data_IF_869718880072
#
_entry.id   IF_869718880072
#
_cell.length_a   1.000
_cell.length_b   1.000
_cell.length_c   1.000
_cell.angle_alpha   90.00
_cell.angle_beta   90.00
_cell.angle_gamma   90.00
#
_symmetry.space_group_name_H-M   'P 1'
#
loop_
_entity.id
_entity.type
_entity.pdbx_description
1 polymer ?
#
# COMPACT_ATOMS: atom_id res chain seq x y z
N UNK A 1 -18.15 11.28 8.67
CA UNK A 1 -16.39 11.01 9.11
C UNK A 1 -14.95 12.31 8.84
N UNK A 2 -14.48 12.34 9.54
CA UNK A 2 -13.45 13.22 8.87
C UNK A 2 -12.49 12.39 8.08
N UNK A 3 -11.83 13.16 6.76
CA UNK A 3 -10.52 12.47 6.37
C UNK A 3 -9.60 13.41 6.01
N UNK A 4 -8.42 13.13 6.41
CA UNK A 4 -7.42 13.80 6.22
C UNK A 4 -6.79 13.46 5.45
N UNK A 5 -6.17 14.30 4.40
CA UNK A 5 -5.11 14.70 3.34
C UNK A 5 -3.90 14.97 4.36
N UNK A 6 -2.72 14.49 3.93
CA UNK A 6 -1.26 15.18 4.36
C UNK A 6 -0.24 14.50 3.24
N UNK A 7 0.96 14.90 3.05
CA UNK A 7 2.25 14.80 2.38
C UNK A 7 2.66 13.62 3.33
N UNK A 8 3.21 12.62 2.79
CA UNK A 8 4.26 11.65 3.20
C UNK A 8 5.53 12.02 2.86
N UNK A 9 6.46 12.17 3.78
CA UNK A 9 7.69 12.61 3.38
C UNK A 9 8.50 11.05 2.59
N UNK A 10 9.17 11.09 1.98
CA UNK A 10 10.33 10.08 0.72
C UNK A 10 11.60 10.80 1.41
N UNK A 11 11.96 11.68 1.71
CA UNK A 11 13.46 11.74 2.00
C UNK A 11 14.80 10.72 2.44
N UNK A 12 14.21 10.10 3.27
CA UNK A 12 14.54 8.76 3.49
C UNK A 12 15.18 7.60 2.57
N UNK A 13 14.58 7.57 1.06
CA UNK A 13 14.71 6.44 0.55
C UNK A 13 15.44 7.25 -0.27
N UNK A 14 16.49 6.10 -0.90
CA UNK A 14 17.72 6.62 -1.49
C UNK A 14 17.56 6.24 -2.53
N UNK A 15 16.65 6.74 -3.27
CA UNK A 15 16.45 7.27 -4.95
C UNK A 15 17.22 7.42 -5.52
N UNK A 16 18.24 8.08 -5.53
CA UNK A 16 19.86 7.82 -6.01
C UNK A 16 20.55 6.83 -6.26
N UNK A 17 20.37 5.78 -5.45
CA UNK A 17 21.03 4.73 -5.22
C UNK A 17 20.39 3.28 -5.98
N UNK A 18 18.75 3.73 -6.59
CA UNK A 18 17.87 2.76 -6.95
C UNK A 18 17.91 3.09 -9.20
N UNK A 19 18.35 1.97 -9.35
CA UNK A 19 17.96 1.85 -10.46
C UNK A 19 16.93 2.27 -11.38
N UNK A 20 16.82 3.18 -12.24
CA UNK A 20 15.42 3.79 -12.73
C UNK A 20 14.98 4.94 -11.89
N UNK A 21 15.38 4.73 -10.98
CA UNK A 21 14.65 5.95 -10.01
C UNK A 21 15.96 6.88 -9.51
N UNK A 22 17.06 7.02 -10.20
CA UNK A 22 17.68 8.17 -9.78
C UNK A 22 17.47 9.82 -10.03
N UNK A 23 16.54 9.55 -11.24
CA UNK A 23 16.34 11.41 -11.33
C UNK A 23 15.42 11.58 -10.68
N UNK A 24 14.76 10.31 -9.71
CA UNK A 24 13.57 11.28 -9.28
C UNK A 24 14.10 12.25 -7.94
N UNK A 25 12.98 13.44 -8.32
CA UNK A 25 13.01 14.27 -6.82
C UNK A 25 12.04 14.52 -6.46
N UNK A 26 11.37 13.93 -6.14
CA UNK A 26 9.80 13.65 -4.81
C UNK A 26 10.62 13.52 -3.49
N UNK A 27 10.03 14.75 -2.78
CA UNK A 27 10.05 15.01 -1.26
C UNK A 27 9.23 14.59 -0.43
N UNK A 28 8.00 14.41 -1.63
CA UNK A 28 6.53 13.73 -0.90
C UNK A 28 5.87 12.88 -1.81
N UNK A 29 5.14 12.60 -0.81
CA UNK A 29 3.06 11.83 -1.83
C UNK A 29 2.33 12.32 -1.10
N UNK A 30 1.76 12.69 -1.94
CA UNK A 30 0.12 12.56 -1.37
C UNK A 30 -0.54 11.82 -0.52
N UNK A 31 -1.27 11.71 0.55
CA UNK A 31 -1.98 10.70 1.02
C UNK A 31 -3.41 11.21 1.92
N UNK A 32 -4.49 10.27 2.15
CA UNK A 32 -5.03 10.85 2.70
C UNK A 32 -5.56 9.20 3.73
N UNK A 33 -6.13 9.63 4.73
CA UNK A 33 -6.84 8.46 5.48
C UNK A 33 -8.19 9.15 6.74
N UNK A 34 -8.94 8.07 6.74
CA UNK A 34 -10.04 8.33 7.77
C UNK A 34 -10.02 7.15 8.63
N UNK A 35 -10.32 7.18 9.93
CA UNK A 35 -10.98 6.26 10.81
C UNK A 35 -11.09 4.96 10.51
N UNK A 36 -11.11 3.81 10.50
CA UNK A 36 -11.78 2.77 10.63
C UNK A 36 -13.01 2.53 11.68
N UNK A 37 -14.15 1.99 12.03
CA UNK A 37 -14.50 1.78 13.39
C UNK A 37 -13.76 1.03 14.35
N UNK A 38 -13.55 1.30 15.59
CA UNK A 38 -12.55 0.35 16.31
C UNK A 38 -12.80 -0.90 16.21
N UNK A 39 -11.72 -1.73 15.64
CA UNK A 39 -12.13 -3.11 15.78
C UNK A 39 -11.39 -3.92 16.81
N UNK A 40 -12.11 -4.52 17.55
CA UNK A 40 -11.68 -4.95 19.05
C UNK A 40 -10.70 -3.93 20.02
N UNK A 41 -11.09 -2.63 19.97
CA UNK A 41 -10.60 -1.52 20.73
C UNK A 41 -8.63 -1.13 19.93
N UNK A 42 -8.69 -1.42 18.73
CA UNK A 42 -7.21 -0.88 18.05
C UNK A 42 -7.99 0.14 16.93
N UNK A 43 -7.67 1.54 17.00
CA UNK A 43 -7.77 2.26 16.43
C UNK A 43 -6.98 1.72 14.59
N UNK A 44 -7.69 1.48 13.71
CA UNK A 44 -7.07 1.44 12.40
C UNK A 44 -8.14 2.64 11.73
N UNK A 45 -6.67 2.81 10.68
CA UNK A 45 -7.27 3.78 9.40
C UNK A 45 -7.22 3.56 8.36
N UNK A 46 -7.89 3.42 7.42
CA UNK A 46 -8.00 3.41 6.12
C UNK A 46 -7.21 4.40 5.22
N UNK A 47 -5.87 3.87 4.64
CA UNK A 47 -5.35 5.27 3.89
C UNK A 47 -5.17 4.74 2.64
N UNK A 48 -5.11 6.04 2.11
CA UNK A 48 -4.71 6.13 0.15
C UNK A 48 -3.37 6.79 0.51
N UNK A 49 -2.79 5.90 -0.55
CA UNK A 49 -1.87 6.96 -1.66
C UNK A 49 -1.80 6.76 -3.23
N UNK A 50 -1.83 8.33 -3.23
CA UNK A 50 -2.05 8.83 -4.94
C UNK A 50 -0.78 8.99 -5.40
N UNK A 51 -0.81 8.49 -6.80
CA UNK A 51 -0.09 8.77 -7.98
C UNK A 51 0.83 9.84 -7.80
N UNK A 52 1.91 9.29 -7.92
CA UNK A 52 2.89 10.89 -7.81
C UNK A 52 3.83 11.10 -9.17
N UNK A 53 3.40 10.58 -10.34
CA UNK A 53 3.27 10.90 -11.90
C UNK A 53 2.28 11.68 -12.42
N UNK A 54 1.39 12.17 -11.87
CA UNK A 54 0.32 13.06 -12.29
C UNK A 54 0.14 14.22 -11.07
N UNK A 55 0.83 15.43 -11.79
CA UNK A 55 0.81 17.01 -10.35
C UNK A 55 -0.40 16.70 -10.31
N UNK A 56 -1.36 15.89 -8.98
CA UNK A 56 -2.61 16.66 -9.11
C UNK A 56 -2.75 17.50 -7.66
N UNK A 57 -3.38 19.03 -8.36
CA UNK A 57 -3.42 19.84 -7.09
C UNK A 57 -4.44 19.15 -6.29
N UNK A 58 -4.22 20.00 -5.11
CA UNK A 58 -4.43 18.80 -3.52
C UNK A 58 -6.38 19.19 -4.01
N UNK A 59 -6.88 20.46 -4.65
CA UNK A 59 -8.68 20.48 -4.77
C UNK A 59 -8.74 19.42 -5.65
N UNK A 60 -7.86 18.28 -6.37
CA UNK A 60 -8.27 17.82 -7.77
C UNK A 60 -7.96 16.32 -7.75
N UNK A 61 -7.62 15.91 -5.92
CA UNK A 61 -7.68 14.48 -5.72
C UNK A 61 -8.97 13.52 -6.21
N UNK A 62 -8.62 12.53 -6.95
CA UNK A 62 -10.19 11.94 -7.22
C UNK A 62 -9.20 10.68 -6.54
N UNK A 63 -9.85 10.16 -6.19
CA UNK A 63 -9.90 8.79 -5.64
C UNK A 63 -9.26 7.49 -6.89
N UNK A 64 -9.77 7.95 -7.89
CA UNK A 64 -9.54 7.22 -9.52
C UNK A 64 -7.97 6.82 -9.39
N UNK A 65 -6.99 8.08 -8.82
CA UNK A 65 -5.86 8.22 -8.94
C UNK A 65 -4.88 7.58 -7.93
N UNK A 66 -5.14 6.44 -7.02
CA UNK A 66 -4.79 6.00 -6.51
C UNK A 66 -3.07 5.21 -7.10
N UNK A 67 -2.18 4.86 -6.15
CA UNK A 67 -1.11 4.65 -6.85
C UNK A 67 -1.20 2.79 -6.91
N UNK A 68 -1.83 2.53 -5.50
CA UNK A 68 -1.86 1.27 -4.94
C UNK A 68 -3.41 1.24 -4.37
N UNK A 69 -4.42 -0.29 -4.24
CA UNK A 69 -5.14 -0.26 -3.43
C UNK A 69 -5.07 0.82 -1.92
N UNK A 70 -6.57 0.82 -1.66
CA UNK A 70 -6.09 1.43 -0.34
C UNK A 70 -5.82 0.45 0.53
N UNK A 71 -5.05 0.47 2.50
CA UNK A 71 -4.40 -0.09 3.22
C UNK A 71 -5.02 0.08 4.59
N UNK A 72 -4.66 -1.05 5.69
CA UNK A 72 -4.98 -0.44 6.41
C UNK A 72 -3.88 -0.55 6.96
N UNK A 73 -3.60 0.72 8.47
CA UNK A 73 -2.76 1.68 8.26
C UNK A 73 -2.83 2.18 10.42
N UNK A 74 -1.43 2.09 10.78
CA UNK A 74 -1.22 2.60 12.01
C UNK A 74 -1.31 4.61 11.67
N UNK A 75 -1.69 4.99 12.68
CA UNK A 75 -1.51 6.32 12.52
C UNK A 75 -0.65 7.05 12.24
N UNK A 76 -0.56 8.10 10.80
CA UNK A 76 0.57 8.56 10.40
C UNK A 76 0.90 9.72 11.30
N UNK A 77 2.44 9.38 12.02
CA UNK A 77 3.40 10.14 12.90
C UNK A 77 3.24 11.56 12.84
N UNK A 78 2.92 12.37 13.72
CA UNK A 78 2.43 13.68 14.01
C UNK A 78 3.98 14.19 14.45
N UNK A 79 5.01 13.74 15.01
CA UNK A 79 6.25 14.43 15.49
C UNK A 79 7.51 13.52 14.68
N UNK A 80 8.29 13.84 14.74
CA UNK A 80 9.43 13.77 14.96
C UNK A 80 10.14 14.21 13.16
N UNK A 81 11.18 13.49 12.43
CA UNK A 81 12.06 13.87 11.52
C UNK A 81 11.29 13.89 10.22
N UNK A 82 10.56 12.71 10.29
CA UNK A 82 9.66 11.90 9.17
C UNK A 82 8.03 12.40 9.57
N UNK A 83 7.71 13.21 10.11
CA UNK A 83 6.45 13.60 10.63
C UNK A 83 5.30 13.78 9.05
N UNK A 84 4.66 13.03 9.07
CA UNK A 84 3.44 13.92 8.09
C UNK A 84 3.43 15.31 8.18
N UNK A 85 3.13 15.82 6.90
CA UNK A 85 2.48 17.62 6.90
C UNK A 85 1.05 17.11 6.75
N UNK A 86 0.33 17.25 7.45
CA UNK A 86 -1.45 17.78 7.60
C UNK A 86 -1.60 19.17 6.41
N UNK A 87 -2.32 18.56 5.31
CA UNK A 87 -2.30 19.65 4.30
C UNK A 87 -4.27 19.98 4.50
N UNK A 88 -4.97 19.18 4.58
CA UNK A 88 -6.62 19.51 4.74
C UNK A 88 -7.20 18.41 5.75
N UNK A 89 -8.45 18.87 5.99
CA UNK A 89 -9.22 18.03 6.44
C UNK A 89 -10.69 18.53 6.00
N UNK A 90 -11.35 17.07 5.84
CA UNK A 90 -12.95 17.64 4.98
C UNK A 90 -13.91 16.51 5.87
N UNK A 91 -15.21 16.85 5.75
CA UNK A 91 -16.05 16.13 6.36
C UNK A 91 -16.12 14.89 5.02
N UNK A 92 -16.43 13.97 5.18
CA UNK A 92 -17.17 13.02 3.96
C UNK A 92 -18.27 11.88 4.74
N UNK A 93 -19.03 11.73 3.94
CA UNK A 93 -19.90 10.67 4.46
C UNK A 93 -19.17 9.87 3.01
N UNK A 94 -19.21 8.51 4.54
CA UNK A 94 -18.33 7.00 3.72
C UNK A 94 -19.60 6.26 4.47
N UNK A 95 -20.06 5.19 3.42
CA UNK A 95 -20.88 4.12 4.06
C UNK A 95 -19.94 3.09 3.45
N UNK A 96 -20.96 1.50 3.77
CA UNK A 96 -20.33 0.23 3.66
C UNK A 96 -19.72 -0.15 2.23
N UNK A 97 -20.23 0.66 1.29
CA UNK A 97 -19.76 0.42 -0.24
C UNK A 97 -18.77 1.08 -0.60
N UNK A 98 -18.49 2.20 0.07
CA UNK A 98 -17.00 3.02 -0.06
C UNK A 98 -16.03 2.25 0.59
N UNK A 99 -16.01 1.17 1.76
CA UNK A 99 -15.19 0.27 1.90
C UNK A 99 -14.12 -0.99 1.22
N UNK A 100 -12.94 -0.94 0.93
CA UNK A 100 -12.54 -1.93 0.18
C UNK A 100 -12.67 -2.90 0.89
N UNK A 101 -12.57 -4.22 -0.30
CA UNK A 101 -12.37 -5.59 -0.19
C UNK A 101 -10.87 -5.95 0.29
N UNK A 102 -10.41 -6.41 1.36
CA UNK A 102 -9.35 -7.33 1.66
C UNK A 102 -8.79 -8.54 1.87
N UNK A 103 -7.87 -8.48 1.42
CA UNK A 103 -7.47 -10.38 1.10
C UNK A 103 -6.90 -10.96 2.09
N UNK A 104 -6.93 -12.01 2.61
CA UNK A 104 -6.58 -12.86 3.22
C UNK A 104 -6.33 -14.38 2.99
N UNK A 105 -4.75 -14.71 3.08
CA UNK A 105 -4.77 -16.75 3.06
C UNK A 105 -4.24 -17.11 3.89
N UNK A 106 -4.74 -18.65 4.67
CA UNK A 106 -4.67 -19.63 4.99
C UNK A 106 -3.09 -20.14 4.79
N UNK A 107 -2.57 -19.59 3.49
CA UNK A 107 -1.29 -20.26 3.35
C UNK A 107 -0.47 -18.94 2.77
N UNK A 108 0.57 -19.07 2.74
CA UNK A 108 1.90 -18.22 1.60
C UNK A 108 1.87 -18.29 0.25
N UNK A 109 1.00 -19.23 -0.12
CA UNK A 109 1.34 -19.82 -1.56
C UNK A 109 -0.06 -19.33 -2.10
N UNK A 110 0.02 -19.44 -3.46
CA UNK A 110 -0.79 -19.35 -4.31
C UNK A 110 -1.85 -20.30 -4.72
N UNK A 111 -1.82 -21.91 -4.30
CA UNK A 111 -2.93 -22.65 -4.10
C UNK A 111 -3.65 -22.62 -2.86
N UNK A 112 -3.11 -21.78 -1.82
CA UNK A 112 -4.39 -21.81 -0.72
C UNK A 112 -5.63 -21.39 -0.54
N UNK A 113 -6.25 -21.63 0.66
CA UNK A 113 -7.69 -21.30 0.68
C UNK A 113 -7.43 -19.32 0.81
N UNK A 114 -8.55 -18.73 -0.23
CA UNK A 114 -8.25 -17.16 -0.34
C UNK A 114 -9.75 -16.97 0.38
N UNK A 115 -9.37 -15.75 1.65
CA UNK A 115 -11.01 -15.24 1.64
C UNK A 115 -10.94 -13.98 1.61
N UNK A 116 -11.88 -12.67 1.44
CA UNK A 116 -11.50 -11.53 1.66
C UNK A 116 -13.00 -11.17 3.06
N UNK A 117 -12.64 -9.88 2.77
CA UNK A 117 -13.89 -8.80 3.98
C UNK A 117 -14.46 -8.43 2.73
N UNK A 118 -15.71 -8.15 2.18
CA UNK A 118 -16.59 -7.02 1.59
C UNK A 118 -17.32 -6.40 2.47
N UNK A 119 -17.62 -5.04 2.19
CA UNK A 119 -18.06 -4.00 2.75
C UNK A 119 -17.91 -3.52 4.45
N UNK A 120 -17.24 -4.14 4.69
CA UNK A 120 -16.31 -4.30 6.41
C UNK A 120 -17.11 -5.67 6.68
N UNK A 121 -17.54 -6.56 6.07
CA UNK A 121 -17.32 -7.64 6.82
C UNK A 121 -16.53 -9.02 6.43
N UNK A 122 -16.43 -9.94 7.07
CA UNK A 122 -14.95 -10.67 6.95
C UNK A 122 -15.94 -11.92 7.17
N UNK A 123 -15.51 -12.55 5.73
CA UNK A 123 -16.17 -13.61 5.34
C UNK A 123 -15.69 -14.77 5.33
N UNK A 124 -14.21 -14.83 5.94
CA UNK A 124 -13.91 -16.28 6.12
C UNK A 124 -14.62 -16.88 7.37
N UNK A 125 -14.88 -15.86 8.53
CA UNK A 125 -15.95 -16.53 9.57
C UNK A 125 -17.70 -17.02 9.14
N UNK A 126 -17.70 -16.75 7.66
CA UNK A 126 -18.93 -17.48 7.10
C UNK A 126 -18.91 -18.37 6.01
N UNK A 127 -17.39 -18.82 6.03
CA UNK A 127 -16.69 -19.92 4.98
C UNK A 127 -17.20 -19.34 3.61
N UNK A 128 -16.71 -18.21 3.05
CA UNK A 128 -17.17 -17.97 1.33
C UNK A 128 -15.22 -17.82 1.07
N UNK A 129 -15.05 -19.05 0.55
CA UNK A 129 -13.93 -19.15 -0.43
C UNK A 129 -13.65 -18.68 -1.97
N UNK A 130 -12.16 -17.95 -2.04
CA UNK A 130 -12.03 -17.40 -3.48
C UNK A 130 -10.89 -18.02 -3.64
N UNK A 131 -10.94 -17.81 -5.03
CA UNK A 131 -9.51 -18.17 -5.98
C UNK A 131 -8.39 -16.77 -5.80
N UNK A 132 -7.14 -17.65 -5.93
CA UNK A 132 -6.19 -16.45 -5.98
C UNK A 132 -6.43 -15.62 -7.26
N UNK A 133 -6.55 -16.19 -8.44
CA UNK A 133 -6.51 -14.88 -9.21
C UNK A 133 -7.81 -14.34 -9.27
N UNK A 134 -9.21 -14.31 -8.45
CA UNK A 134 -9.43 -13.30 -7.68
C UNK A 134 -9.65 -12.70 -7.20
N UNK A 135 -8.68 -12.38 -6.47
CA UNK A 135 -8.51 -11.70 -4.93
C UNK A 135 -7.06 -11.05 -5.24
N UNK A 136 -6.20 -11.81 -5.82
CA UNK A 136 -4.89 -11.26 -6.47
C UNK A 136 -4.23 -9.97 -6.15
N UNK A 137 -5.40 -8.98 -6.77
CA UNK A 137 -5.25 -7.61 -7.06
C UNK A 137 -5.30 -6.96 -5.46
N UNK A 138 -6.07 -7.23 -4.89
CA UNK A 138 -6.74 -6.70 -3.19
C UNK A 138 -5.55 -6.44 -2.82
N UNK A 139 -5.46 -5.87 -1.48
CA UNK A 139 -4.60 -5.34 -0.34
C UNK A 139 -4.62 -6.71 0.41
N UNK A 140 -3.73 -6.28 1.49
CA UNK A 140 -4.23 -7.78 2.37
C UNK A 140 -4.63 -7.08 3.68
N UNK A 141 -4.85 -8.17 4.84
CA UNK A 141 -6.14 -7.22 6.11
C UNK A 141 -4.21 -6.63 7.04
N UNK A 142 -3.22 -7.33 6.60
CA UNK A 142 -1.80 -6.23 7.43
C UNK A 142 -2.04 -4.73 7.93
N UNK A 143 -1.45 -4.43 9.16
CA UNK A 143 -1.48 -3.10 9.44
C UNK A 143 -0.14 -2.86 8.51
N UNK A 144 -0.22 -1.16 7.78
CA UNK A 144 0.97 -0.80 7.50
C UNK A 144 1.38 0.34 8.26
N UNK A 145 2.75 0.47 8.79
CA UNK A 145 3.26 1.30 9.30
C UNK A 145 3.82 2.12 7.97
N UNK A 146 4.34 3.23 7.98
CA UNK A 146 5.02 4.42 7.45
C UNK A 146 5.96 4.03 6.69
N UNK A 147 6.92 3.23 7.46
CA UNK A 147 8.16 2.39 6.74
C UNK A 147 8.05 1.43 5.32
N UNK A 148 6.63 0.45 6.18
CA UNK A 148 6.09 -0.53 4.87
C UNK A 148 5.42 0.30 3.92
N UNK A 149 4.58 1.46 3.63
CA UNK A 149 4.23 2.66 2.93
C UNK A 149 5.11 3.25 2.01
N UNK A 150 6.14 3.38 2.85
CA UNK A 150 7.31 3.87 2.00
C UNK A 150 7.81 2.90 1.39
N UNK A 151 8.19 1.64 1.36
CA UNK A 151 8.62 0.63 0.69
C UNK A 151 7.44 0.06 -0.51
N UNK A 152 6.31 0.23 -0.35
CA UNK A 152 5.14 -0.23 -0.86
C UNK A 152 5.23 0.94 -2.01
N UNK A 153 5.27 2.02 -2.37
CA UNK A 153 5.66 2.69 -2.95
C UNK A 153 6.72 2.84 -4.28
N UNK A 154 7.72 2.91 -3.42
CA UNK A 154 9.07 2.46 -4.52
C UNK A 154 9.03 1.10 -4.96
N UNK A 155 8.33 0.04 -4.78
CA UNK A 155 8.02 -1.31 -5.52
C UNK A 155 7.09 -0.90 -6.42
N UNK A 156 6.20 -0.06 -6.24
CA UNK A 156 5.31 0.22 -7.52
C UNK A 156 5.62 1.27 -8.53
N UNK A 157 6.68 2.33 -8.14
CA UNK A 157 7.59 2.81 -9.10
C UNK A 157 8.35 1.96 -10.12
N UNK A 158 9.17 1.13 -9.48
CA UNK A 158 9.86 0.25 -9.66
C UNK A 158 9.24 -0.97 -11.25
N UNK A 159 7.97 -1.45 -10.27
CA UNK A 159 6.69 -2.12 -11.32
C UNK A 159 6.67 -1.24 -12.21
N UNK A 160 6.25 -0.08 -12.33
CA UNK A 160 5.80 0.54 -13.16
C UNK A 160 7.15 0.91 -14.24
N UNK A 161 8.14 1.19 -14.28
CA UNK A 161 9.63 1.21 -14.81
C UNK A 161 10.12 0.25 -15.58
N UNK A 162 9.74 -1.08 -15.07
CA UNK A 162 10.25 -2.68 -15.21
C UNK A 162 9.11 -2.47 -16.74
N UNK A 163 7.45 -2.56 -16.40
CA UNK A 163 6.59 -2.33 -17.23
C UNK A 163 7.16 -1.50 -18.74
N UNK A 164 7.38 -0.21 -18.83
CA UNK A 164 7.73 0.79 -19.44
C UNK A 164 9.24 0.05 -20.36
N UNK A 165 9.88 -0.56 -19.80
CA UNK A 165 11.21 -1.45 -20.29
C UNK A 165 12.27 -0.17 -20.15
N UNK A 166 11.94 0.75 -18.91
CA UNK A 166 13.15 1.39 -18.69
C UNK A 166 14.19 0.76 -17.64
N UNK A 167 13.69 -0.55 -16.80
CA UNK A 167 14.42 -1.21 -15.71
C UNK A 167 14.29 -2.18 -16.18
N UNK A 168 15.42 -3.41 -16.40
CA UNK A 168 15.33 -4.77 -15.84
C UNK A 168 15.79 -5.11 -14.49
N UNK A 169 15.20 -5.79 -13.32
CA UNK A 169 15.67 -5.79 -11.77
C UNK A 169 15.49 -7.41 -11.55
N UNK A 170 16.13 -8.05 -11.02
CA UNK A 170 15.91 -9.33 -10.34
C UNK A 170 15.31 -9.55 -9.28
N UNK A 171 14.63 -10.82 -9.19
CA UNK A 171 14.16 -10.77 -7.29
C UNK A 171 15.54 -10.53 -6.45
N UNK A 172 16.91 -10.70 -6.99
CA UNK A 172 17.75 -10.30 -6.10
C UNK A 172 17.64 -8.79 -5.80
N UNK A 173 18.10 -8.25 -6.61
CA UNK A 173 18.27 -6.42 -6.46
C UNK A 173 16.69 -6.06 -5.90
N UNK A 174 15.62 -6.96 -6.13
CA UNK A 174 14.32 -5.88 -5.39
C UNK A 174 14.37 -6.99 -4.00
N UNK A 175 14.82 -7.07 -3.77
CA UNK A 175 15.74 -7.57 -2.28
C UNK A 175 16.26 -6.57 -1.52
N UNK A 176 17.19 -6.53 -2.17
CA UNK A 176 18.50 -5.56 -1.86
C UNK A 176 18.41 -3.89 -1.84
N UNK A 177 17.07 -3.71 -2.78
CA UNK A 177 16.18 -2.23 -2.80
C UNK A 177 15.10 -2.50 -1.49
N UNK A 178 14.54 -3.64 -1.67
CA UNK A 178 13.64 -3.92 -0.29
C UNK A 178 14.31 -3.54 0.87
N UNK A 179 15.69 -4.17 1.24
CA UNK A 179 16.36 -4.14 2.66
C UNK A 179 17.37 -2.41 3.01
N UNK A 180 17.68 -2.28 1.45
CA UNK A 180 18.27 -0.74 1.66
C UNK A 180 17.15 0.57 2.02
N UNK A 181 16.03 0.06 1.68
CA UNK A 181 14.46 1.22 2.19
C UNK A 181 14.67 1.14 3.66
N UNK A 182 14.46 -0.56 3.69
CA UNK A 182 13.83 -0.22 5.61
C UNK A 182 14.81 0.13 6.18
N UNK A 183 16.26 -0.34 5.92
CA UNK A 183 17.61 0.40 6.45
C UNK A 183 17.56 1.77 7.01
N UNK A 184 17.20 2.31 5.72
CA UNK A 184 17.25 4.00 5.94
C UNK A 184 16.54 4.95 6.83
N UNK A 185 15.63 4.08 6.76
CA UNK A 185 14.47 4.55 8.41
C UNK A 185 15.29 4.63 9.48
N UNK A 186 15.27 5.91 10.17
CA UNK A 186 15.99 6.77 11.42
C UNK A 186 15.14 4.98 12.47
N UNK A 187 13.98 4.62 12.49
CA UNK A 187 13.20 4.14 13.39
C UNK A 187 13.81 2.28 13.46
N UNK A 188 14.67 2.07 12.40
CA UNK A 188 15.39 0.77 12.27
C UNK A 188 16.26 0.48 12.56
N UNK A 189 17.35 1.92 12.90
CA UNK A 189 18.64 2.02 13.16
C UNK A 189 19.14 0.81 14.50
N UNK A 190 18.54 0.89 15.05
CA UNK A 190 18.61 -0.40 16.06
C UNK A 190 18.40 -1.96 16.00
N UNK A 191 17.50 -2.11 14.64
CA UNK A 191 16.92 -3.25 14.46
C UNK A 191 17.98 -4.08 13.43
N UNK A 192 18.20 -5.35 14.18
CA UNK A 192 19.69 -6.59 13.35
C UNK A 192 19.20 -6.51 12.07
N UNK A 193 20.22 -7.00 11.18
CA UNK A 193 20.15 -6.83 9.88
C UNK A 193 19.10 -8.37 9.35
N UNK A 194 19.49 -8.99 10.49
CA UNK A 194 18.31 -10.57 10.19
C UNK A 194 17.19 -10.08 10.27
N UNK A 195 16.53 -9.39 11.57
CA UNK A 195 15.15 -9.08 12.00
C UNK A 195 14.92 -7.67 10.41
N UNK A 196 15.26 -7.04 9.77
CA UNK A 196 15.25 -5.87 8.48
C UNK A 196 14.92 -7.21 7.55
N UNK A 197 15.90 -8.29 7.04
CA UNK A 197 15.60 -9.27 6.08
C UNK A 197 14.45 -9.64 6.15
N UNK A 198 14.13 -10.61 7.53
CA UNK A 198 12.78 -11.15 7.99
C UNK A 198 11.62 -10.49 7.12
N UNK A 199 11.85 -8.71 7.96
CA UNK A 199 10.84 -7.95 7.38
C UNK A 199 10.76 -7.98 5.98
N UNK A 200 11.41 -7.77 5.19
CA UNK A 200 11.54 -7.98 3.17
C UNK A 200 10.91 -9.34 3.28
N UNK A 201 11.61 -10.46 3.95
CA UNK A 201 10.92 -11.61 3.15
C UNK A 201 9.50 -11.93 3.34
N UNK A 202 9.07 -11.19 4.27
CA UNK A 202 7.43 -11.44 4.79
C UNK A 202 6.80 -10.08 3.73
N UNK A 203 6.89 -8.85 3.61
CA UNK A 203 6.33 -7.78 2.82
C UNK A 203 6.52 -8.37 1.51
N UNK A 204 8.17 -8.16 0.69
CA UNK A 204 8.06 -7.91 -0.15
C UNK A 204 7.36 -8.67 -1.87
N UNK A 205 7.59 -10.16 -1.21
CA UNK A 205 6.68 -11.08 -2.22
C UNK A 205 5.32 -10.96 -2.30
N UNK A 206 4.39 -10.57 -1.47
CA UNK A 206 3.18 -9.83 -1.49
C UNK A 206 2.94 -8.87 -2.62
N UNK A 207 3.79 -7.99 -2.47
CA UNK A 207 3.61 -6.27 -2.56
C UNK A 207 4.01 -7.19 -4.38
N UNK A 208 5.25 -7.54 -4.31
CA UNK A 208 5.83 -7.82 -5.93
C UNK A 208 4.47 -9.19 -6.58
N UNK A 209 3.74 -10.11 -5.98
CA UNK A 209 2.79 -10.45 -6.93
C UNK A 209 1.25 -9.76 -7.14
N UNK A 210 1.08 -8.50 -6.47
CA UNK A 210 0.13 -7.59 -7.09
C UNK A 210 0.09 -7.52 -8.41
N UNK A 211 -0.55 -6.58 -8.96
CA UNK A 211 -0.61 -6.03 -10.49
C UNK A 211 -0.52 -4.80 -9.94
N UNK A 212 -0.26 -4.47 -11.60
CA UNK A 212 -0.11 -2.45 -10.98
C UNK A 212 -1.74 -1.87 -10.90
N UNK A 213 -2.36 -1.01 -9.47
CA UNK A 213 -3.40 -0.53 -9.50
C UNK A 213 -3.71 -0.02 -10.80
N UNK A 214 -2.97 0.74 -11.89
CA UNK A 214 -3.64 1.19 -13.19
C UNK A 214 -4.37 -0.35 -14.05
N UNK A 215 -3.79 -1.19 -14.00
CA UNK A 215 -4.10 -2.63 -14.69
C UNK A 215 -4.94 -3.48 -14.17
N UNK A 216 -5.64 -2.89 -12.80
CA UNK A 216 -6.72 -3.39 -12.65
C UNK A 216 -8.08 -2.66 -12.81
N UNK A 217 -9.03 -3.58 -13.83
CA UNK A 217 -10.11 -3.19 -14.62
C UNK A 217 -11.22 -2.39 -13.44
N UNK A 218 -11.45 -1.17 -13.31
CA UNK A 218 -12.18 -0.20 -12.35
C UNK A 218 -13.45 -0.78 -12.17
N UNK A 219 -14.41 -1.47 -12.01
CA UNK A 219 -15.15 -2.58 -11.74
C UNK A 219 -14.44 -3.54 -10.99
N UNK A 220 -13.65 -3.67 -10.96
CA UNK A 220 -12.65 -4.53 -10.08
C UNK A 220 -11.63 -4.24 -9.16
N UNK A 221 -11.56 -2.75 -9.16
CA UNK A 221 -10.22 -2.04 -8.24
C UNK A 221 -11.09 -1.91 -6.99
N UNK A 222 -9.89 -2.91 -5.89
CA UNK A 222 -10.83 -2.81 -4.47
C UNK A 222 -11.97 -3.66 -4.32
N UNK A 223 -12.00 -4.55 -5.33
CA UNK A 223 -13.65 -4.82 -5.57
C UNK A 223 -13.48 -6.81 -5.50
N UNK A 224 -13.97 -7.94 -5.20
CA UNK A 224 -13.32 -9.27 -5.56
C UNK A 224 -13.93 -8.92 -6.74
N UNK A 225 -13.00 -9.85 -8.20
CA UNK A 225 -13.61 -9.97 -9.62
C UNK A 225 -14.80 -11.25 -9.64
N UNK A 226 -16.52 -10.71 -9.60
CA UNK A 226 -17.20 -11.14 -10.13
C UNK A 226 -17.28 -11.94 -11.70
N UNK A 227 -17.18 -13.09 -11.41
CA UNK A 227 -17.74 -13.90 -12.75
C UNK A 227 -18.70 -13.30 -13.43
N UNK A 228 -19.06 -11.92 -14.43
CA UNK A 228 -20.28 -11.88 -14.98
C UNK A 228 -20.62 -13.29 -15.15
N UNK A 229 -22.19 -13.32 -14.94
CA UNK A 229 -23.20 -14.10 -14.66
C UNK A 229 -23.82 -14.61 -16.10
#
# INVERSE_FOLDING_TARGET
MDVHYFKLPLGNIPFKEITSLEDINYTYVYCSYFSLKPFKGLDYYLLSVYNVFEPTDIGEIDDGNLLFGRVISEEPSKRGVNKVIQVKTEKRAVDEKDLPHLKYSNSKHTDGNWFYVKDGDYFAFSGIESSFDKVAHLEGISIYGEIILRLRIVIELLKKNIKKGLAEISVKEFNEIAFNILRSEPSTKKISDEDIQYGVNNWLPSMLMMPLFEEVPDIHKERVKDKKK
#
